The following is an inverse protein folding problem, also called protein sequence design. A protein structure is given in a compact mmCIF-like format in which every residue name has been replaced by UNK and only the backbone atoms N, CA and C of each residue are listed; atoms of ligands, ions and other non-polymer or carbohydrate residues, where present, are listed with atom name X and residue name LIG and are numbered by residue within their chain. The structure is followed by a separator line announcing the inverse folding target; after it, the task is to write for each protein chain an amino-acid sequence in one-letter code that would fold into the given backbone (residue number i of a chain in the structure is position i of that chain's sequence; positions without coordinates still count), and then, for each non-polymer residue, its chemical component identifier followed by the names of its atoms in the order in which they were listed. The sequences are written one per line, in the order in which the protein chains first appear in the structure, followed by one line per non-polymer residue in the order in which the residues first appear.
data_IF_079954345059
#
_entry.id   IF_079954345059
#
_cell.length_a   1.000
_cell.length_b   1.000
_cell.length_c   1.000
_cell.angle_alpha   90.00
_cell.angle_beta   90.00
_cell.angle_gamma   90.00
#
_symmetry.space_group_name_H-M   'P 1'
#
loop_
_entity.id
_entity.type
_entity.pdbx_description
1 polymer ?
#
# COMPACT_ATOMS: atom_id res chain seq x y z
N UNK A 1 2.18 16.10 4.86
CA UNK A 1 3.28 15.20 5.31
C UNK A 1 4.49 14.74 4.24
N UNK A 2 3.97 13.67 2.71
CA UNK A 2 5.17 14.21 1.68
C UNK A 2 4.22 14.73 0.69
N UNK A 3 5.31 15.53 -0.30
CA UNK A 3 4.84 16.25 -1.53
C UNK A 3 6.20 15.81 -3.06
N UNK A 4 5.31 15.14 -3.35
CA UNK A 4 6.02 14.67 -4.55
C UNK A 4 5.66 16.24 -5.91
N UNK A 5 6.80 16.37 -6.37
CA UNK A 5 6.46 17.68 -7.68
C UNK A 5 7.26 17.32 -9.00
N UNK A 6 6.98 17.13 -10.02
CA UNK A 6 7.43 17.06 -10.70
C UNK A 6 8.46 15.79 -11.52
N UNK A 7 8.04 14.54 -10.37
CA UNK A 7 9.30 13.80 -10.26
C UNK A 7 8.85 12.97 -11.96
N UNK A 8 10.09 12.63 -12.20
CA UNK A 8 10.70 12.07 -13.03
C UNK A 8 11.88 10.79 -12.88
N UNK A 9 11.63 9.42 -13.23
CA UNK A 9 12.15 8.32 -13.07
C UNK A 9 12.46 7.09 -14.31
N UNK A 10 13.66 6.73 -14.06
CA UNK A 10 13.43 5.71 -15.74
C UNK A 10 14.64 4.79 -14.98
N UNK A 11 14.43 3.39 -15.25
CA UNK A 11 15.74 2.48 -14.91
C UNK A 11 16.23 2.45 -16.42
N UNK A 12 17.52 2.93 -16.84
CA UNK A 12 17.85 3.12 -17.88
C UNK A 12 16.72 4.01 -19.02
N UNK A 13 16.47 3.02 -19.94
CA UNK A 13 16.06 4.01 -21.05
C UNK A 13 14.66 3.56 -20.62
N UNK A 14 14.32 2.86 -19.79
CA UNK A 14 12.48 2.44 -19.23
C UNK A 14 11.95 3.49 -18.55
N UNK A 15 11.70 4.21 -19.01
CA UNK A 15 10.17 5.32 -18.11
C UNK A 15 9.68 4.77 -17.10
N UNK A 16 9.52 5.14 -16.18
CA UNK A 16 8.64 4.68 -14.82
C UNK A 16 7.69 5.71 -14.67
N UNK A 17 8.49 7.42 -14.43
CA UNK A 17 7.48 8.24 -13.82
C UNK A 17 7.87 9.49 -15.16
N UNK A 18 6.93 10.24 -15.46
CA UNK A 18 7.14 11.72 -15.79
C UNK A 18 6.57 12.57 -15.57
N UNK A 19 6.92 13.99 -15.01
CA UNK A 19 6.38 14.83 -14.57
C UNK A 19 4.81 14.39 -13.81
N UNK A 20 5.28 13.45 -12.15
CA UNK A 20 4.47 13.33 -11.85
C UNK A 20 4.70 13.88 -10.47
N UNK A 21 3.50 13.75 -9.91
CA UNK A 21 2.95 15.12 -9.11
C UNK A 21 2.00 14.10 -7.80
N UNK A 22 2.43 14.00 -6.56
CA UNK A 22 0.89 13.27 -5.71
C UNK A 22 1.47 14.01 -4.29
N UNK A 23 0.49 14.05 -3.48
CA UNK A 23 0.47 14.45 -1.98
C UNK A 23 0.01 13.20 -1.36
N UNK A 24 0.89 12.68 -0.08
CA UNK A 24 0.45 12.15 0.93
C UNK A 24 0.04 12.65 2.12
N UNK A 25 -1.21 12.92 2.29
CA UNK A 25 -1.92 13.05 3.80
C UNK A 25 -1.12 12.66 4.95
N UNK A 26 -0.95 13.62 6.45
CA UNK A 26 -0.14 13.11 7.54
C UNK A 26 -1.81 11.86 8.21
N UNK A 27 -1.40 11.60 8.98
CA UNK A 27 -2.28 10.50 9.70
C UNK A 27 -3.79 9.66 8.99
N UNK A 28 -3.10 9.02 7.82
CA UNK A 28 -4.09 8.94 6.80
C UNK A 28 -3.34 7.26 6.24
N UNK A 29 -4.41 6.64 5.87
CA UNK A 29 -3.76 5.29 5.05
C UNK A 29 -4.38 5.43 3.94
N UNK A 30 -3.25 5.53 3.18
CA UNK A 30 -2.85 5.34 1.53
C UNK A 30 -2.97 3.96 0.65
N UNK A 31 -3.32 3.71 0.27
CA UNK A 31 -3.79 2.34 -0.96
C UNK A 31 -2.70 2.89 -1.95
N UNK A 32 -1.73 2.66 -2.75
CA UNK A 32 -1.55 2.34 -3.90
C UNK A 32 -1.30 1.22 -4.70
N UNK A 33 -1.88 1.31 -5.98
CA UNK A 33 -2.14 0.29 -6.78
C UNK A 33 -2.39 0.46 -8.09
N UNK A 34 -2.31 -1.09 -8.82
CA UNK A 34 -2.01 -0.63 -10.23
C UNK A 34 -1.21 -2.20 -10.41
N UNK A 35 -1.17 -2.19 -12.16
CA UNK A 35 -0.68 -3.57 -12.57
C UNK A 35 0.45 -3.35 -11.94
N UNK A 36 1.77 -4.48 -12.41
CA UNK A 36 2.94 -5.00 -12.00
C UNK A 36 3.25 -4.52 -12.89
N UNK A 37 4.39 -3.97 -12.59
CA UNK A 37 5.38 -2.95 -13.34
C UNK A 37 5.16 -1.13 -13.11
N UNK A 38 4.08 -1.27 -12.96
CA UNK A 38 3.85 0.27 -13.37
C UNK A 38 4.04 1.55 -12.55
N UNK A 39 5.22 0.75 -11.56
CA UNK A 39 6.21 1.83 -10.97
C UNK A 39 5.41 1.77 -9.12
N UNK A 40 4.50 0.86 -8.61
CA UNK A 40 4.37 1.11 -7.43
C UNK A 40 5.57 0.93 -5.82
N UNK A 41 5.82 -0.20 -6.45
CA UNK A 41 7.56 0.08 -5.31
C UNK A 41 8.41 0.65 -5.83
N UNK A 42 9.00 0.96 -6.66
CA UNK A 42 9.78 2.21 -7.24
C UNK A 42 9.53 3.75 -6.59
N UNK A 43 8.08 3.77 -6.34
CA UNK A 43 7.55 5.05 -5.95
C UNK A 43 8.32 4.96 -4.53
N UNK A 44 7.41 3.65 -3.79
CA UNK A 44 7.72 3.68 -2.18
C UNK A 44 9.52 3.78 -2.10
N UNK A 45 10.32 3.02 -3.26
CA UNK A 45 11.74 3.73 -2.78
C UNK A 45 12.50 4.58 -3.23
N UNK A 46 11.73 5.58 -3.95
CA UNK A 46 11.81 6.77 -3.88
C UNK A 46 11.20 7.87 -3.07
N UNK A 47 10.33 7.36 -2.37
CA UNK A 47 10.14 8.08 -1.44
C UNK A 47 10.86 8.32 0.08
N UNK A 48 11.53 6.69 0.39
CA UNK A 48 12.46 6.06 1.49
C UNK A 48 13.37 6.27 1.16
N UNK A 49 14.15 7.36 -0.41
CA UNK A 49 15.42 7.84 -0.30
C UNK A 49 16.44 7.09 -1.02
N UNK A 50 15.67 5.48 -1.20
CA UNK A 50 16.53 4.22 -1.60
C UNK A 50 17.39 4.32 -3.45
N UNK A 51 16.13 5.31 -4.06
CA UNK A 51 16.29 5.31 -4.89
C UNK A 51 16.35 7.00 -5.13
N UNK A 52 17.16 7.78 -6.44
CA UNK A 52 16.83 9.40 -6.28
C UNK A 52 16.31 9.44 -7.80
N UNK A 53 15.16 10.52 -7.83
CA UNK A 53 14.50 11.19 -8.97
C UNK A 53 16.21 11.84 -9.94
N UNK A 54 15.17 11.33 -11.12
CA UNK A 54 16.14 11.98 -12.08
C UNK A 54 16.07 13.14 -12.37
N UNK A 55 14.30 13.53 -11.95
CA UNK A 55 14.28 15.39 -12.01
C UNK A 55 12.70 15.18 -11.15
N UNK A 56 12.53 16.93 -10.90
CA UNK A 56 11.97 16.84 -9.69
C UNK A 56 12.15 16.30 -8.29
N UNK A 57 11.70 17.01 -6.94
CA UNK A 57 11.88 16.68 -6.24
C UNK A 57 10.54 16.17 -5.02
N UNK A 58 11.19 15.29 -3.71
CA UNK A 58 10.06 14.53 -2.78
C UNK A 58 10.46 15.63 -1.65
N UNK A 59 9.27 16.51 -0.80
CA UNK A 59 9.53 17.30 0.15
C UNK A 59 8.64 16.48 1.07
N UNK A 60 9.14 16.39 2.40
CA UNK A 60 8.65 16.30 3.72
C UNK A 60 8.18 17.74 4.43
N UNK A 61 7.28 17.19 5.43
CA UNK A 61 6.74 18.26 6.11
C UNK A 61 8.07 18.76 7.63
N UNK A 62 7.89 19.90 8.01
CA UNK A 62 8.65 20.97 8.55
C UNK A 62 9.32 19.25 9.75
N UNK A 63 8.00 18.27 10.47
CA UNK A 63 8.44 17.47 11.00
C UNK A 63 9.98 16.30 10.93
N UNK A 64 9.76 16.37 9.54
CA UNK A 64 10.53 15.44 8.97
C UNK A 64 11.77 15.76 8.04
N UNK A 65 11.78 17.37 8.31
CA UNK A 65 12.44 17.70 6.38
C UNK A 65 13.60 17.87 6.95
N UNK A 66 14.21 17.84 8.13
CA UNK A 66 15.72 17.87 8.91
C UNK A 66 16.44 15.92 8.68
N UNK A 67 15.33 14.90 8.67
CA UNK A 67 16.08 13.78 8.51
C UNK A 67 14.96 13.32 8.37
N UNK A 68 14.64 12.64 7.34
CA UNK A 68 12.87 12.24 6.80
C UNK A 68 13.31 10.23 7.34
N UNK A 69 14.48 9.76 6.68
CA UNK A 69 14.56 8.61 7.06
C UNK A 69 14.89 8.07 8.96
N UNK A 70 14.89 8.75 10.04
CA UNK A 70 14.69 8.71 11.09
C UNK A 70 13.47 8.59 11.39
N UNK A 71 12.73 8.81 10.69
CA UNK A 71 11.00 9.23 11.21
C UNK A 71 10.27 8.74 9.91
N UNK A 72 10.90 7.32 8.97
CA UNK A 72 10.16 6.57 8.32
C UNK A 72 11.31 5.37 8.41
N UNK A 73 9.44 4.29 8.20
CA UNK A 73 10.09 2.84 8.11
C UNK A 73 9.53 2.42 7.10
N UNK A 74 10.46 1.97 6.49
CA UNK A 74 10.20 0.81 5.13
C UNK A 74 9.82 -0.21 5.38
N UNK A 75 9.40 -0.89 5.16
CA UNK A 75 8.84 -2.59 4.65
C UNK A 75 8.93 -3.09 3.74
N UNK A 76 9.80 -3.75 2.74
CA UNK A 76 9.94 -4.05 1.45
C UNK A 76 9.52 -5.36 1.11
N UNK A 77 9.30 -5.77 0.16
CA UNK A 77 8.71 -7.04 -0.27
C UNK A 77 10.08 -8.51 0.36
N UNK A 78 11.22 -8.20 0.10
CA UNK A 78 12.05 -8.59 0.87
C UNK A 78 12.35 -7.88 1.73
N UNK A 79 12.65 -8.59 3.10
CA UNK A 79 13.15 -8.41 4.50
C UNK A 79 14.66 -8.54 3.88
N UNK A 80 15.25 -7.73 4.38
CA UNK A 80 17.12 -7.40 4.23
C UNK A 80 17.32 -7.60 5.39
N UNK A 81 17.89 -8.53 6.25
CA UNK A 81 17.91 -8.50 7.73
C UNK A 81 19.70 -9.62 7.77
N UNK A 82 20.72 -9.17 8.67
CA UNK A 82 22.06 -9.87 8.14
C UNK A 82 21.60 -11.54 8.89
N UNK A 83 21.04 -12.34 7.82
CA UNK A 83 20.87 -13.61 8.34
C UNK A 83 21.82 -14.73 9.75
N UNK A 84 23.11 -13.97 9.72
CA UNK A 84 24.12 -14.50 10.24
C UNK A 84 24.16 -14.42 11.54
N UNK A 85 23.47 -13.27 12.08
CA UNK A 85 23.59 -12.79 13.48
C UNK A 85 22.23 -13.23 14.44
N UNK A 86 22.50 -13.37 15.45
CA UNK A 86 21.30 -13.67 16.46
C UNK A 86 20.21 -12.50 16.41
N UNK A 87 19.07 -12.67 16.69
CA UNK A 87 17.90 -11.83 17.26
C UNK A 87 18.43 -10.60 18.05
N UNK A 88 18.64 -11.64 19.25
CA UNK A 88 19.39 -10.26 20.18
C UNK A 88 20.73 -9.61 19.82
N UNK A 89 21.51 -9.53 18.44
CA UNK A 89 22.95 -9.22 18.26
C UNK A 89 21.94 -8.30 17.06
N UNK A 90 21.02 -8.46 16.91
CA UNK A 90 20.50 -7.61 15.48
C UNK A 90 19.36 -6.29 16.41
N UNK A 91 18.85 -6.50 17.78
CA UNK A 91 18.36 -5.78 18.00
C UNK A 91 19.20 -4.86 19.17
N UNK A 92 20.46 -5.36 19.28
CA UNK A 92 22.05 -4.38 20.27
C UNK A 92 22.47 -3.87 18.96
N UNK A 93 23.00 -3.62 17.85
CA UNK A 93 22.94 -3.01 16.62
C UNK A 93 22.03 -2.00 16.53
N UNK A 94 20.67 -2.18 16.09
CA UNK A 94 20.12 -1.31 16.01
C UNK A 94 19.78 -0.24 17.20
N UNK A 95 19.69 -0.89 18.67
CA UNK A 95 19.49 -0.05 19.31
C UNK A 95 20.61 1.15 19.52
N UNK A 96 22.13 0.64 18.98
CA UNK A 96 23.08 1.45 18.82
C UNK A 96 23.14 2.25 18.07
N UNK A 97 22.35 1.91 16.62
CA UNK A 97 22.34 2.86 15.34
C UNK A 97 21.20 4.17 15.61
N UNK A 98 20.05 3.88 16.03
CA UNK A 98 19.23 4.76 16.80
C UNK A 98 18.82 5.33 17.87
N UNK A 99 19.98 4.87 18.51
CA UNK A 99 20.20 5.46 20.09
C UNK A 99 18.78 5.68 20.82
N UNK A 100 18.37 3.77 20.60
CA UNK A 100 16.95 3.51 21.37
C UNK A 100 17.54 3.08 22.60
N UNK A 101 16.76 3.85 23.75
CA UNK A 101 17.29 3.53 25.26
C UNK A 101 16.33 2.09 25.55
N UNK A 102 15.04 2.16 25.51
CA UNK A 102 13.61 1.34 25.74
C UNK A 102 13.35 0.47 24.16
N UNK A 103 13.34 -0.86 24.33
CA UNK A 103 13.21 -1.62 23.43
C UNK A 103 11.99 -2.39 23.94
N UNK A 104 11.02 -2.45 22.85
CA UNK A 104 9.67 -3.45 23.28
C UNK A 104 9.45 -4.55 22.64
N UNK A 105 10.02 -5.51 23.08
CA UNK A 105 10.45 -7.09 22.52
C UNK A 105 8.73 -7.98 22.87
N UNK A 106 7.23 -6.94 22.91
CA UNK A 106 6.24 -7.77 23.08
C UNK A 106 5.68 -8.62 22.10
N UNK A 107 6.00 -8.29 20.89
CA UNK A 107 5.50 -8.29 19.97
C UNK A 107 6.49 -9.89 19.44
N UNK A 108 7.53 -9.88 19.75
CA UNK A 108 8.15 -11.05 19.77
C UNK A 108 7.68 -11.83 20.16
N UNK A 109 7.66 -11.84 21.70
CA UNK A 109 7.38 -12.97 22.29
C UNK A 109 5.91 -13.59 22.34
N UNK A 110 5.01 -12.38 21.71
CA UNK A 110 3.71 -13.18 21.25
C UNK A 110 3.94 -14.04 20.16
N UNK A 111 4.99 -14.08 18.96
CA UNK A 111 5.34 -14.52 18.09
C UNK A 111 5.96 -15.42 18.18
N UNK A 112 6.72 -16.10 18.94
CA UNK A 112 7.72 -17.06 19.80
C UNK A 112 9.12 -17.04 18.96
N UNK A 113 9.35 -15.14 18.56
CA UNK A 113 10.37 -15.09 17.94
C UNK A 113 11.71 -14.95 19.26
N UNK A 114 12.38 -16.04 19.18
CA UNK A 114 13.66 -16.28 20.60
C UNK A 114 14.73 -15.33 20.38
N UNK A 115 14.99 -14.38 21.62
CA UNK A 115 16.50 -13.75 20.65
C UNK A 115 17.56 -14.45 20.86
N UNK A 116 17.70 -15.31 21.39
CA UNK A 116 18.99 -16.50 20.89
C UNK A 116 18.97 -17.17 19.59
N UNK A 117 17.96 -17.04 18.85
CA UNK A 117 18.04 -17.61 17.00
C UNK A 117 18.55 -17.00 16.36
N UNK A 118 19.21 -17.37 15.12
CA UNK A 118 19.27 -16.83 14.27
C UNK A 118 18.55 -16.36 13.27
N UNK A 119 18.77 -15.04 12.67
CA UNK A 119 17.49 -14.37 11.43
C UNK A 119 17.27 -16.11 10.86
N UNK A 120 18.32 -15.96 10.00
CA UNK A 120 18.00 -16.87 9.00
C UNK A 120 17.09 -18.75 9.47
N UNK A 121 17.23 -18.84 10.60
CA UNK A 121 16.30 -19.54 11.03
C UNK A 121 15.04 -19.28 11.45
N UNK A 122 14.45 -17.93 11.34
CA UNK A 122 12.79 -17.28 11.61
C UNK A 122 12.33 -18.04 9.94
N UNK A 123 11.29 -18.03 10.32
CA UNK A 123 9.88 -18.36 9.10
C UNK A 123 9.84 -16.71 8.57
N UNK A 124 9.46 -16.74 6.91
CA UNK A 124 9.29 -15.48 6.65
C UNK A 124 8.33 -14.46 7.17
N UNK A 125 7.02 -15.06 7.95
CA UNK A 125 6.35 -13.79 8.19
C UNK A 125 7.24 -13.83 9.64
N UNK A 126 7.92 -14.60 10.77
CA UNK A 126 8.59 -13.64 11.91
C UNK A 126 9.97 -13.02 11.89
N UNK A 127 10.52 -13.24 10.47
CA UNK A 127 11.28 -12.31 9.68
C UNK A 127 10.58 -10.89 9.80
N UNK A 128 9.23 -10.51 9.19
CA UNK A 128 7.96 -9.79 8.77
C UNK A 128 8.09 -8.91 10.29
N UNK A 129 7.66 -9.80 11.00
CA UNK A 129 7.40 -9.51 12.23
C UNK A 129 8.57 -8.64 13.11
N UNK A 130 9.47 -9.48 12.88
CA UNK A 130 10.68 -9.42 13.47
C UNK A 130 11.24 -8.12 12.79
N UNK A 131 11.66 -7.44 11.84
CA UNK A 131 11.72 -6.35 10.98
C UNK A 131 10.82 -4.88 11.49
N UNK A 132 9.38 -5.89 11.46
CA UNK A 132 8.52 -4.42 11.77
C UNK A 132 8.68 -4.02 13.34
N UNK A 133 9.34 -5.05 14.71
CA UNK A 133 9.39 -4.52 15.72
C UNK A 133 10.90 -3.62 15.35
N UNK A 134 11.79 -4.03 14.92
CA UNK A 134 12.78 -2.85 15.32
C UNK A 134 12.55 -1.57 14.51
N UNK A 135 11.31 -1.58 12.99
CA UNK A 135 11.20 -0.18 12.88
C UNK A 135 10.19 0.89 13.68
N UNK A 136 9.24 0.02 14.28
CA UNK A 136 8.43 0.43 15.47
C UNK A 136 9.26 0.90 16.83
N UNK A 137 10.25 0.67 16.91
CA UNK A 137 11.50 0.94 18.23
C UNK A 137 12.01 2.37 17.63
N UNK A 138 11.62 2.49 16.86
CA UNK A 138 12.32 3.97 16.01
C UNK A 138 11.16 5.25 16.23
N UNK A 139 10.16 4.64 16.47
CA UNK A 139 8.97 5.79 16.57
C UNK A 139 8.62 6.10 15.20
N UNK A 140 8.20 5.85 13.89
CA UNK A 140 8.07 6.31 12.88
C UNK A 140 6.61 7.25 13.10
N UNK A 141 7.33 8.10 11.99
CA UNK A 141 5.63 8.86 11.75
C UNK A 141 5.17 8.14 10.35
N UNK A 142 6.17 8.15 9.28
CA UNK A 142 5.60 7.47 8.29
C UNK A 142 5.98 5.96 8.18
N UNK A 143 4.90 5.15 7.53
CA UNK A 143 5.08 3.66 7.28
C UNK A 143 5.07 3.33 5.89
N UNK A 144 6.13 2.68 4.96
CA UNK A 144 5.95 2.45 3.52
C UNK A 144 5.70 0.91 3.57
N UNK A 145 5.08 0.60 3.15
CA UNK A 145 4.73 -1.03 3.61
C UNK A 145 4.38 -1.69 1.95
N UNK A 146 5.33 -2.48 1.21
CA UNK A 146 5.56 -3.03 -0.06
C UNK A 146 5.00 -4.39 -0.63
N UNK A 147 3.99 -4.73 -0.82
CA UNK A 147 3.85 -6.19 -0.98
C UNK A 147 3.98 -7.25 0.18
N UNK A 148 4.22 -7.03 1.29
CA UNK A 148 4.78 -8.36 2.18
C UNK A 148 3.64 -9.24 2.78
N UNK A 149 2.39 -8.57 2.88
CA UNK A 149 1.63 -8.64 3.38
C UNK A 149 0.87 -10.39 3.18
N UNK A 150 1.08 -10.62 1.56
CA UNK A 150 1.20 -12.04 0.89
C UNK A 150 1.78 -12.99 1.40
N UNK A 151 2.53 -13.01 1.86
CA UNK A 151 4.12 -13.69 2.06
C UNK A 151 4.14 -14.16 3.64
N UNK A 152 3.12 -13.83 4.73
CA UNK A 152 3.11 -13.71 5.78
C UNK A 152 1.47 -14.99 5.93
N UNK A 153 1.90 -16.02 6.96
CA UNK A 153 0.38 -17.16 6.89
C UNK A 153 -0.48 -16.35 8.00
N UNK A 154 -1.78 -16.65 7.99
CA UNK A 154 -2.94 -15.84 8.34
C UNK A 154 -2.21 -15.72 9.87
N UNK A 155 -2.12 -16.27 10.82
CA UNK A 155 -1.90 -15.86 12.14
C UNK A 155 -1.21 -14.71 12.39
N UNK A 156 0.26 -14.61 11.55
CA UNK A 156 1.28 -13.55 11.76
C UNK A 156 0.45 -12.05 11.14
N UNK A 157 -0.19 -12.26 9.88
CA UNK A 157 -0.70 -11.57 9.60
C UNK A 157 -1.60 -10.97 10.11
N UNK A 158 -2.65 -11.30 11.12
CA UNK A 158 -3.68 -10.30 11.84
C UNK A 158 -2.87 -10.23 12.62
N UNK A 159 -1.60 -10.67 13.47
CA UNK A 159 -0.65 -10.10 14.84
C UNK A 159 -0.32 -8.19 13.74
N UNK A 160 0.17 -8.56 12.59
CA UNK A 160 0.81 -7.46 11.66
C UNK A 160 -0.31 -6.45 12.34
N UNK A 161 -1.12 -6.64 10.96
CA UNK A 161 -2.30 -5.93 10.91
C UNK A 161 -3.20 -4.99 12.57
N UNK A 162 -3.26 -5.66 13.44
CA UNK A 162 -3.97 -5.50 14.79
C UNK A 162 -2.85 -4.17 15.35
N UNK A 163 -1.17 -4.96 14.99
CA UNK A 163 -0.37 -3.49 15.22
C UNK A 163 -0.53 -2.28 14.72
N UNK A 164 -0.64 -2.78 13.00
CA UNK A 164 -0.99 -1.38 12.35
C UNK A 164 -2.00 -0.31 12.97
N UNK A 165 -3.06 -1.47 13.24
CA UNK A 165 -4.13 -0.38 13.91
C UNK A 165 -4.18 0.31 15.02
N UNK A 166 -3.32 0.09 15.76
CA UNK A 166 -3.02 0.42 17.49
C UNK A 166 -2.23 0.98 17.08
N UNK A 167 -0.93 1.50 16.04
CA UNK A 167 -0.28 2.57 15.48
C UNK A 167 -1.12 3.78 14.97
N UNK A 168 -1.84 3.14 14.69
CA UNK A 168 -2.65 4.88 13.42
C UNK A 168 -3.55 5.10 14.68
N UNK A 169 -4.15 4.51 15.33
CA UNK A 169 -5.47 4.63 15.92
C UNK A 169 -4.43 5.52 17.77
N UNK A 170 -3.41 5.47 18.01
CA UNK A 170 -2.87 5.95 19.53
C UNK A 170 -1.17 6.81 19.22
N UNK A 171 -0.59 6.76 18.25
CA UNK A 171 0.66 7.73 17.55
C UNK A 171 0.24 8.22 16.13
N UNK A 172 -1.15 8.49 15.25
CA UNK A 172 -1.21 9.51 14.39
C UNK A 172 -0.22 9.16 12.87
N UNK A 173 0.18 7.80 13.13
CA UNK A 173 1.03 7.23 12.23
C UNK A 173 0.48 7.28 10.77
N UNK A 174 1.08 8.25 9.68
CA UNK A 174 1.10 7.52 8.57
C UNK A 174 1.17 6.40 7.79
N UNK A 175 0.37 6.10 7.22
CA UNK A 175 0.70 4.48 6.11
C UNK A 175 0.64 4.77 5.15
N UNK A 176 1.33 3.80 3.70
CA UNK A 176 1.27 3.55 2.45
C UNK A 176 1.67 3.02 2.28
N UNK A 177 0.35 1.50 1.96
CA UNK A 177 0.43 0.93 0.99
C UNK A 177 0.72 0.64 -0.20
N UNK A 178 1.48 -0.67 -0.50
CA UNK A 178 1.62 -1.03 -1.70
C UNK A 178 1.01 -2.66 -1.90
N UNK A 179 -0.55 -2.97 -2.71
CA UNK A 179 -0.92 -4.29 -1.98
C UNK A 179 -1.79 -4.18 -3.29
N UNK A 180 -1.56 -5.72 -3.51
CA UNK A 180 -2.90 -5.82 -5.36
C UNK A 180 -4.05 -6.55 -4.17
N UNK A 181 -3.52 -7.33 -3.08
CA UNK A 181 -4.59 -7.96 -2.63
C UNK A 181 -5.47 -6.94 -1.55
N UNK A 182 -6.81 -6.82 -1.51
CA UNK A 182 -7.34 -5.72 -0.94
C UNK A 182 -7.91 -6.07 0.95
N UNK A 183 -8.20 -7.05 0.59
CA UNK A 183 -9.19 -8.37 1.62
C UNK A 183 -8.76 -7.60 3.01
N UNK A 184 -7.23 -7.75 3.41
CA UNK A 184 -7.34 -7.54 4.31
C UNK A 184 -6.85 -6.50 5.54
N UNK A 185 -6.83 -5.50 3.98
CA UNK A 185 -6.45 -4.14 4.65
C UNK A 185 -7.92 -2.84 4.23
N UNK A 186 -8.70 -3.54 3.12
CA UNK A 186 -9.88 -2.52 3.11
C UNK A 186 -10.58 -1.35 3.70
N UNK A 187 -10.88 -2.13 5.26
CA UNK A 187 -11.44 -1.77 6.00
C UNK A 187 -10.10 -0.55 7.13
N UNK A 188 -9.05 -0.61 6.70
CA UNK A 188 -8.14 0.49 7.41
C UNK A 188 -7.75 1.48 6.28
N UNK A 189 -7.75 1.20 4.77
CA UNK A 189 -7.42 2.24 3.93
C UNK A 189 -8.70 3.28 4.33
N UNK A 190 -8.54 4.47 3.65
CA UNK A 190 -8.65 6.25 3.80
C UNK A 190 -9.01 6.67 2.41
N UNK A 191 -7.65 6.07 1.69
CA UNK A 191 -7.50 6.63 0.18
C UNK A 191 -7.08 5.85 -0.47
N UNK A 192 -7.50 5.33 -2.41
CA UNK A 192 -6.49 4.94 -3.27
C UNK A 192 -6.05 5.76 -4.08
N UNK A 193 -4.93 5.32 -4.45
CA UNK A 193 -4.50 5.86 -5.74
C UNK A 193 -4.26 4.54 -6.85
N UNK A 194 -4.85 4.83 -8.05
CA UNK A 194 -4.37 3.83 -9.02
C UNK A 194 -3.30 4.63 -9.96
N UNK A 195 -2.13 3.52 -9.89
CA UNK A 195 -1.51 3.76 -11.46
C UNK A 195 -1.67 2.99 -12.24
N UNK A 196 -1.75 3.81 -13.76
CA UNK A 196 -2.03 3.62 -14.97
C UNK A 196 -0.35 3.73 -15.64
N UNK A 197 0.15 3.84 -16.90
CA UNK A 197 1.03 3.76 -17.43
C UNK A 197 1.86 5.32 -16.30
N UNK A 198 2.35 5.10 -15.17
CA UNK A 198 3.19 5.80 -14.98
C UNK A 198 2.36 6.98 -14.65
N UNK A 199 1.18 7.09 -14.58
CA UNK A 199 0.14 8.30 -14.03
C UNK A 199 -1.27 7.58 -13.17
N UNK A 200 -1.42 8.87 -12.42
CA UNK A 200 -2.67 8.57 -11.56
C UNK A 200 -3.65 8.52 -12.39
N UNK A 201 -4.86 7.39 -12.02
CA UNK A 201 -5.20 7.10 -13.22
C UNK A 201 -6.90 7.08 -11.84
N UNK A 202 -6.58 7.10 -10.44
CA UNK A 202 -7.59 6.97 -9.73
C UNK A 202 -7.16 8.09 -8.90
N UNK A 203 -7.51 8.92 -7.87
CA UNK A 203 -6.87 8.98 -6.74
C UNK A 203 -8.42 9.56 -5.61
N UNK A 204 -8.76 8.90 -4.96
CA UNK A 204 -10.16 9.23 -4.40
C UNK A 204 -10.07 8.85 -2.78
N UNK A 205 -11.05 9.32 -1.93
CA UNK A 205 -11.04 8.37 -0.28
C UNK A 205 -11.78 6.83 -0.75
N UNK A 206 -11.71 5.64 -0.19
CA UNK A 206 -12.39 4.55 -0.46
C UNK A 206 -13.78 4.56 -0.23
N UNK A 207 -14.07 5.13 0.41
CA UNK A 207 -15.83 5.41 0.44
C UNK A 207 -16.69 6.07 -1.03
N UNK A 208 -15.67 7.32 -1.15
CA UNK A 208 -16.67 8.08 -2.69
C UNK A 208 -16.18 7.07 -3.88
N UNK A 209 -14.99 6.10 -4.09
CA UNK A 209 -14.87 5.87 -4.82
C UNK A 209 -15.48 4.43 -5.06
N UNK A 210 -15.90 3.95 -3.86
CA UNK A 210 -17.09 2.84 -4.20
C UNK A 210 -18.54 3.35 -3.89
N UNK A 211 -18.92 4.42 -3.77
CA UNK A 211 -19.95 4.89 -4.10
C UNK A 211 -20.28 5.43 -6.09
N UNK A 212 -18.81 5.74 -6.05
CA UNK A 212 -18.85 6.37 -7.69
C UNK A 212 -18.29 5.04 -8.35
N UNK A 213 -18.04 3.51 -8.32
CA UNK A 213 -18.02 2.62 -9.32
C UNK A 213 -19.05 1.13 -8.83
N UNK A 214 -20.00 1.13 -9.98
CA UNK A 214 -21.04 -0.04 -9.67
C UNK A 214 -20.88 -1.07 -10.45
N UNK A 215 -21.01 -1.98 -10.48
CA UNK A 215 -21.19 -3.11 -11.39
C UNK A 215 -23.08 -3.10 -12.03
N UNK A 216 -23.05 -3.47 -13.41
CA UNK A 216 -24.42 -3.34 -13.79
C UNK A 216 -24.45 -4.70 -14.59
N UNK A 217 -25.67 -5.68 -14.13
CA UNK A 217 -25.94 -6.28 -14.57
C UNK A 217 -26.95 -6.67 -15.92
N UNK A 218 -26.74 -6.47 -17.30
CA UNK A 218 -27.51 -6.49 -18.12
C UNK A 218 -27.89 -7.45 -19.46
N UNK A 219 -29.05 -7.85 -19.71
CA UNK A 219 -28.58 -8.32 -21.45
C UNK A 219 -28.64 -7.44 -22.42
N UNK A 220 -28.51 -6.07 -21.99
CA UNK A 220 -28.57 -5.22 -22.90
C UNK A 220 -27.54 -4.01 -22.56
N UNK A 221 -26.56 -3.47 -23.31
CA UNK A 221 -25.56 -2.40 -23.33
C UNK A 221 -26.44 -0.91 -22.83
N UNK A 222 -25.85 -0.63 -21.17
CA UNK A 222 -26.33 0.41 -21.37
C UNK A 222 -26.08 1.60 -21.98
N UNK A 223 -26.90 2.55 -22.00
CA UNK A 223 -26.92 3.35 -23.82
C UNK A 223 -26.18 4.53 -22.38
N UNK A 224 -25.66 5.22 -22.78
CA UNK A 224 -24.80 6.79 -22.92
C UNK A 224 -24.32 6.71 -21.36
N UNK A 225 -23.82 5.45 -21.08
CA UNK A 225 -23.10 5.60 -19.58
C UNK A 225 -21.77 5.48 -19.90
N UNK A 226 -20.51 5.85 -18.81
CA UNK A 226 -19.20 5.57 -19.33
C UNK A 226 -19.17 4.41 -18.50
N UNK A 227 -18.81 3.42 -19.57
CA UNK A 227 -18.63 1.93 -19.17
C UNK A 227 -16.89 2.20 -19.02
N UNK A 228 -16.35 1.53 -17.84
CA UNK A 228 -15.51 1.54 -17.62
C UNK A 228 -14.30 0.10 -18.10
N UNK A 229 -15.07 -1.09 -18.25
CA UNK A 229 -15.01 -1.94 -18.88
C UNK A 229 -16.43 -3.21 -18.26
N UNK A 230 -16.53 -4.35 -19.05
CA UNK A 230 -16.99 -5.27 -19.55
C UNK A 230 -16.69 -6.35 -19.49
N UNK A 231 -17.48 -7.35 -19.01
CA UNK A 231 -17.70 -8.78 -19.39
C UNK A 231 -18.65 -9.55 -19.80
N UNK A 232 -18.38 -10.04 -21.12
CA UNK A 232 -19.65 -10.85 -21.38
C UNK A 232 -19.95 -11.91 -21.03
N UNK A 233 -20.87 -12.98 -20.50
CA UNK A 233 -21.12 -14.00 -20.33
C UNK A 233 -22.51 -14.48 -20.92
N UNK A 234 -22.73 -15.70 -21.37
CA UNK A 234 -23.55 -16.37 -22.37
C UNK A 234 -25.09 -15.85 -21.88
N UNK A 235 -25.57 -15.33 -21.27
CA UNK A 235 -27.04 -14.93 -20.89
C UNK A 235 -26.84 -13.84 -20.31
N UNK A 236 -25.98 -12.88 -19.86
CA UNK A 236 -25.70 -11.54 -19.65
C UNK A 236 -24.32 -11.04 -19.82
N UNK A 237 -24.34 -9.54 -19.59
CA UNK A 237 -23.52 -9.32 -19.41
C UNK A 237 -23.14 -8.30 -18.09
N UNK A 238 -21.62 -8.25 -17.72
CA UNK A 238 -21.26 -7.20 -16.02
C UNK A 238 -20.81 -6.10 -16.75
N UNK A 239 -21.18 -4.48 -16.32
CA UNK A 239 -20.89 -3.61 -16.91
C UNK A 239 -20.53 -3.16 -15.98
N UNK A 240 -18.58 -2.35 -15.59
CA UNK A 240 -18.15 -1.70 -14.37
C UNK A 240 -18.54 -0.02 -15.15
N UNK A 241 -18.73 0.88 -14.53
CA UNK A 241 -19.24 2.08 -14.81
C UNK A 241 -18.64 3.07 -13.52
N UNK A 242 -17.95 4.28 -13.77
CA UNK A 242 -17.29 4.77 -13.58
C UNK A 242 -17.30 6.58 -14.57
N UNK A 243 -17.87 7.36 -13.70
CA UNK A 243 -17.94 7.52 -12.45
C UNK A 243 -19.84 7.59 -12.47
N UNK A 244 -20.62 6.39 -11.37
CA UNK A 244 -21.76 6.22 -11.89
C UNK A 244 -22.68 7.25 -10.68
N UNK A 245 -23.54 7.99 -11.22
CA UNK A 245 -24.61 8.59 -10.66
C UNK A 245 -25.98 8.20 -10.24
N UNK A 246 -26.91 8.50 -9.53
CA UNK A 246 -28.02 7.91 -9.18
C UNK A 246 -28.89 8.14 -9.77
N UNK A 247 -28.74 9.18 -10.84
CA UNK A 247 -29.53 9.31 -12.09
C UNK A 247 -29.94 8.32 -12.96
N UNK A 248 -28.34 7.68 -12.77
CA UNK A 248 -27.83 5.98 -13.90
C UNK A 248 -29.23 5.03 -13.65
N UNK A 249 -29.24 4.69 -11.89
CA UNK A 249 -30.49 3.56 -11.93
C UNK A 249 -31.65 3.48 -12.82
N UNK A 250 -32.22 4.99 -13.21
CA UNK A 250 -33.24 5.20 -13.60
C UNK A 250 -33.11 4.86 -15.48
N UNK A 251 -31.62 5.11 -15.93
CA UNK A 251 -31.26 4.39 -17.59
C UNK A 251 -30.65 2.96 -17.59
N UNK A 252 -30.67 2.44 -16.35
CA UNK A 252 -30.05 0.99 -16.29
C UNK A 252 -31.74 0.17 -16.57
N UNK A 253 -31.18 -0.65 -17.48
CA UNK A 253 -32.27 -1.62 -17.39
C UNK A 253 -31.59 -3.34 -16.99
N UNK A 254 -31.53 -3.21 -15.49
CA UNK A 254 -30.68 -4.60 -14.70
C UNK A 254 -30.76 -3.90 -13.35
N UNK A 255 -29.45 -5.13 -12.86
CA UNK A 255 -29.08 -4.94 -11.67
C UNK A 255 -28.18 -4.19 -11.31
N UNK A 256 -28.13 -3.30 -10.50
CA UNK A 256 -27.10 -2.40 -10.14
C UNK A 256 -26.61 -2.80 -8.80
N UNK A 257 -25.35 -3.54 -8.98
CA UNK A 257 -24.60 -3.97 -7.42
C UNK A 257 -23.59 -2.98 -7.23
N UNK A 258 -23.30 -3.35 -5.66
CA UNK A 258 -21.72 -2.88 -5.54
C UNK A 258 -20.84 -3.31 -5.14
N UNK A 259 -19.99 -2.79 -5.31
CA UNK A 259 -18.27 -3.69 -5.36
C UNK A 259 -17.46 -3.62 -4.29
N UNK A 260 -16.69 -4.70 -3.86
CA UNK A 260 -15.61 -4.52 -3.30
C UNK A 260 -14.28 -4.15 -3.87
N UNK A 261 -13.04 -4.04 -3.51
CA UNK A 261 -11.87 -3.04 -3.61
C UNK A 261 -11.14 -3.24 -4.77
N UNK A 262 -11.47 -4.88 -4.41
CA UNK A 262 -10.86 -5.85 -5.36
C UNK A 262 -11.45 -5.78 -6.79
N UNK A 263 -12.44 -5.82 -7.00
CA UNK A 263 -13.65 -5.65 -7.91
C UNK A 263 -13.48 -4.61 -8.64
N UNK A 264 -13.71 -3.42 -7.86
CA UNK A 264 -13.23 -1.88 -8.49
C UNK A 264 -11.64 -1.61 -9.26
N UNK A 265 -10.87 -2.24 -8.37
CA UNK A 265 -9.55 -2.16 -8.97
C UNK A 265 -9.53 -2.91 -10.46
N UNK A 266 -10.17 -4.11 -10.14
CA UNK A 266 -9.81 -5.02 -11.65
C UNK A 266 -10.76 -4.54 -12.93
N UNK A 267 -11.93 -3.36 -12.52
CA UNK A 267 -12.57 -2.72 -13.13
C UNK A 267 -11.73 -1.72 -14.23
N UNK A 268 -11.05 -1.34 -13.39
CA UNK A 268 -9.64 -0.13 -13.65
C UNK A 268 -8.50 -0.61 -14.47
N UNK A 269 -8.42 -1.67 -14.06
CA UNK A 269 -7.23 -2.08 -14.75
C UNK A 269 -7.29 -3.42 -16.09
N UNK A 270 -8.97 -3.15 -16.41
CA UNK A 270 -9.54 -3.98 -17.78
C UNK A 270 -9.53 -5.47 -17.22
N UNK A 271 -9.61 -5.78 -16.19
CA UNK A 271 -9.80 -7.46 -15.45
C UNK A 271 -8.48 -8.19 -16.04
N UNK A 272 -7.34 -7.57 -15.95
CA UNK A 272 -5.87 -8.36 -15.89
C UNK A 272 -5.70 -9.31 -14.95
N UNK A 273 -6.67 -9.25 -14.04
CA UNK A 273 -6.66 -10.02 -12.70
C UNK A 273 -7.81 -10.88 -11.77
N UNK A 274 -8.69 -10.80 -13.10
CA UNK A 274 -9.70 -12.12 -12.94
C UNK A 274 -9.42 -13.15 -13.55
#
# INVERSE_FOLDING_TARGET
MVTIKNLSFNYGKAGIFSDFNLEIEEGKVTLITGINGVGKSTLLRLIAGVLKPAKGEILFDETMAADPRRHMGFISDTVSLYESLKVSQAIDFHKSVYKIADFDDSLLKRTKVRHDQKIRELSVGQRVIFHLTLILSTHPLLLLIDEIIHSIDVYLRGVFLKELIRLMSEKNVTVVFVNLNFRDIENIVDRVILLKDGKIAVDEEINALKSKVKKVLSDTPPQALPVLFQVDYADHAEYYIYPFKEEYKKKVNGDVVDLDLTAIVNAFIGGEYI
#
